data_IF_566167412494
#
_entry.id   IF_566167412494
#
_cell.length_a   1.000
_cell.length_b   1.000
_cell.length_c   1.000
_cell.angle_alpha   90.00
_cell.angle_beta   90.00
_cell.angle_gamma   90.00
#
_symmetry.space_group_name_H-M   'P 1'
#
loop_
_entity.id
_entity.type
_entity.pdbx_description
1 polymer ?
#
# COMPACT_ATOMS: atom_id res chain seq x y z
N UNK A 1 -22.76 -38.44 71.60
CA UNK A 1 -23.98 -38.45 70.29
C UNK A 1 -23.29 -37.40 69.54
N UNK A 2 -22.75 -37.48 68.32
CA UNK A 2 -21.99 -36.13 67.11
C UNK A 2 -23.26 -35.30 66.87
N UNK A 3 -22.98 -34.00 67.04
CA UNK A 3 -23.73 -33.01 65.89
C UNK A 3 -22.85 -33.13 65.03
N UNK A 4 -23.59 -33.00 64.00
CA UNK A 4 -23.03 -32.58 62.44
C UNK A 4 -22.67 -31.73 61.86
N UNK A 5 -21.36 -31.68 61.57
CA UNK A 5 -21.15 -30.60 60.37
C UNK A 5 -22.28 -30.08 59.17
N UNK A 6 -22.59 -28.60 59.13
CA UNK A 6 -23.48 -28.06 57.60
C UNK A 6 -22.23 -28.32 56.50
N UNK A 7 -22.18 -28.74 55.35
CA UNK A 7 -21.76 -28.72 53.97
C UNK A 7 -22.11 -27.09 53.35
N UNK A 8 -21.21 -26.53 53.34
CA UNK A 8 -22.08 -25.19 51.99
C UNK A 8 -22.49 -25.31 51.04
N UNK A 9 -23.99 -25.23 50.51
CA UNK A 9 -23.96 -25.33 49.17
C UNK A 9 -23.81 -23.95 48.92
N UNK A 10 -23.05 -23.53 47.50
CA UNK A 10 -22.38 -22.61 46.27
C UNK A 10 -24.08 -22.19 45.82
N UNK A 11 -24.05 -21.18 45.79
CA UNK A 11 -25.03 -20.25 44.81
C UNK A 11 -25.20 -20.78 43.39
N UNK A 12 -26.26 -21.67 42.78
CA UNK A 12 -26.05 -21.57 41.20
C UNK A 12 -26.44 -20.37 41.04
N UNK A 13 -27.25 -19.95 41.49
CA UNK A 13 -27.47 -18.09 41.09
C UNK A 13 -26.92 -17.32 40.39
N UNK A 14 -25.36 -17.30 40.78
CA UNK A 14 -24.37 -16.49 40.23
C UNK A 14 -23.83 -16.61 38.91
N UNK A 15 -23.77 -18.63 38.91
CA UNK A 15 -23.51 -18.29 37.54
C UNK A 15 -23.90 -18.29 36.47
N UNK A 16 -25.93 -18.28 36.61
CA UNK A 16 -26.72 -17.70 35.62
C UNK A 16 -26.83 -16.24 35.23
N UNK A 17 -26.19 -15.45 36.48
CA UNK A 17 -26.38 -14.46 36.12
C UNK A 17 -24.89 -13.63 35.21
N UNK A 18 -23.79 -14.16 35.76
CA UNK A 18 -22.50 -14.10 35.12
C UNK A 18 -22.27 -14.44 33.44
N UNK A 19 -23.53 -15.40 33.07
CA UNK A 19 -23.69 -16.35 31.57
C UNK A 19 -24.79 -14.84 30.63
N UNK A 20 -25.34 -14.50 31.27
CA UNK A 20 -25.96 -13.61 30.95
C UNK A 20 -25.50 -12.42 30.39
N UNK A 21 -24.59 -11.87 31.80
CA UNK A 21 -23.99 -10.37 31.47
C UNK A 21 -22.53 -11.18 30.41
N UNK A 22 -22.04 -12.34 30.37
CA UNK A 22 -21.05 -12.50 29.36
C UNK A 22 -21.59 -12.24 28.04
N UNK A 23 -23.26 -13.24 27.55
CA UNK A 23 -23.58 -13.37 26.39
C UNK A 23 -24.04 -11.53 25.98
N UNK A 24 -24.40 -10.76 26.76
CA UNK A 24 -24.96 -9.53 26.42
C UNK A 24 -23.58 -8.83 26.00
N UNK A 25 -22.12 -8.53 27.09
CA UNK A 25 -20.79 -8.14 26.42
C UNK A 25 -20.86 -9.10 25.17
N UNK A 26 -20.88 -10.26 24.62
CA UNK A 26 -20.78 -10.78 23.33
C UNK A 26 -21.42 -9.71 22.07
N UNK A 27 -22.50 -9.92 22.22
CA UNK A 27 -23.81 -9.40 21.72
C UNK A 27 -23.19 -7.81 21.29
N UNK A 28 -22.89 -7.06 22.39
CA UNK A 28 -22.34 -5.95 21.83
C UNK A 28 -21.13 -5.61 21.02
N UNK A 29 -20.35 -6.47 21.19
CA UNK A 29 -18.85 -6.59 20.53
C UNK A 29 -18.98 -6.88 19.27
N UNK A 30 -20.36 -7.68 19.16
CA UNK A 30 -20.45 -8.36 17.44
C UNK A 30 -21.77 -7.43 16.64
N UNK A 31 -21.65 -6.36 17.46
CA UNK A 31 -22.56 -5.20 16.93
C UNK A 31 -21.32 -3.90 16.36
N UNK A 32 -20.15 -4.03 16.94
CA UNK A 32 -19.26 -2.85 17.32
C UNK A 32 -18.47 -3.22 15.53
N UNK A 33 -18.64 -4.38 14.88
CA UNK A 33 -17.99 -5.23 13.68
C UNK A 33 -18.03 -4.10 12.70
N UNK A 34 -17.37 -3.08 12.35
CA UNK A 34 -17.67 -1.65 11.45
C UNK A 34 -17.36 -2.78 10.11
N UNK A 35 -18.24 -3.03 9.09
CA UNK A 35 -18.05 -3.32 7.90
C UNK A 35 -17.30 -2.75 6.69
N UNK A 36 -15.93 -3.39 6.78
CA UNK A 36 -15.06 -2.99 5.53
C UNK A 36 -15.72 -3.11 4.32
N UNK A 37 -16.23 -1.63 3.56
CA UNK A 37 -17.03 -2.37 2.90
C UNK A 37 -15.76 -1.70 1.38
N UNK A 38 -15.84 -2.91 0.61
CA UNK A 38 -15.13 -2.63 -0.66
C UNK A 38 -15.95 -2.57 -1.65
N UNK A 39 -15.88 -1.65 -2.30
CA UNK A 39 -16.56 -1.51 -3.34
C UNK A 39 -15.40 -1.98 -5.12
N UNK A 40 -15.78 -2.58 -5.88
CA UNK A 40 -14.97 -2.60 -7.37
C UNK A 40 -15.91 -1.97 -8.33
N UNK A 41 -15.28 -1.78 -9.45
CA UNK A 41 -16.52 -1.62 -10.66
C UNK A 41 -15.40 -1.93 -11.87
N UNK A 42 -15.63 -2.93 -13.05
CA UNK A 42 -14.74 -3.33 -14.35
C UNK A 42 -15.53 -2.67 -15.48
N UNK A 43 -14.75 -2.30 -16.03
CA UNK A 43 -15.48 -1.77 -17.62
C UNK A 43 -14.34 -2.07 -18.72
N UNK A 44 -14.98 -2.75 -19.93
CA UNK A 44 -14.63 -2.83 -20.83
C UNK A 44 -14.91 -2.08 -22.35
N UNK A 45 -14.12 -1.46 -23.14
CA UNK A 45 -15.02 -0.46 -23.95
C UNK A 45 -14.22 -1.01 -25.22
N UNK A 46 -14.92 -1.16 -26.77
CA UNK A 46 -14.01 -1.30 -27.62
C UNK A 46 -14.04 0.16 -28.25
N UNK A 47 -13.31 0.81 -28.78
CA UNK A 47 -13.34 2.41 -29.61
C UNK A 47 -13.51 1.97 -30.70
N UNK A 48 -13.68 2.66 -31.63
CA UNK A 48 -13.43 3.34 -33.03
C UNK A 48 -12.44 2.99 -33.68
N UNK A 49 -11.45 3.09 -33.47
CA UNK A 49 -9.60 2.71 -33.72
C UNK A 49 -9.53 1.18 -33.81
N UNK A 50 -10.38 0.35 -33.72
CA UNK A 50 -10.09 -1.13 -33.15
C UNK A 50 -9.39 -1.44 -32.01
N UNK A 51 -8.99 -0.22 -31.19
CA UNK A 51 -8.41 -0.54 -29.75
C UNK A 51 -9.13 -0.99 -28.83
N UNK A 52 -8.85 -1.75 -27.64
CA UNK A 52 -9.49 -2.31 -26.37
C UNK A 52 -9.15 -1.58 -25.46
N UNK A 53 -9.87 -0.83 -24.32
CA UNK A 53 -9.46 -0.09 -23.13
C UNK A 53 -10.66 -0.80 -22.28
N UNK A 54 -9.99 -1.40 -21.11
CA UNK A 54 -10.04 -2.02 -20.08
C UNK A 54 -9.63 -0.84 -18.87
N UNK A 55 -10.72 -1.00 -17.87
CA UNK A 55 -10.65 -0.24 -16.70
C UNK A 55 -11.06 -1.02 -15.93
N UNK A 56 -10.28 -0.78 -14.40
CA UNK A 56 -11.33 -1.45 -12.93
C UNK A 56 -11.08 -0.04 -11.97
N UNK A 57 -11.44 -0.07 -11.26
CA UNK A 57 -11.40 0.75 -9.84
C UNK A 57 -11.81 0.13 -8.59
N UNK A 58 -11.30 0.19 -7.70
CA UNK A 58 -11.69 -0.46 -6.51
C UNK A 58 -11.40 0.60 -5.19
N UNK A 59 -12.25 0.63 -4.26
CA UNK A 59 -12.63 1.59 -3.25
C UNK A 59 -13.03 1.22 -1.51
N UNK A 60 -11.62 1.20 -0.84
CA UNK A 60 -12.09 0.04 0.51
C UNK A 60 -12.24 1.37 1.84
N UNK A 61 -12.95 1.40 2.04
CA UNK A 61 -12.68 1.94 3.26
C UNK A 61 -12.52 1.20 4.83
N UNK A 62 -11.32 2.28 5.47
CA UNK A 62 -10.78 1.10 6.55
C UNK A 62 -11.86 1.55 8.17
N UNK A 63 -11.80 0.72 9.03
CA UNK A 63 -12.02 0.88 10.22
C UNK A 63 -11.65 2.06 10.97
N UNK A 64 -11.84 3.21 11.91
CA UNK A 64 -10.91 3.69 12.47
C UNK A 64 -11.15 5.86 11.44
N UNK A 65 -11.47 5.55 10.50
CA UNK A 65 -11.22 6.81 9.69
C UNK A 65 -10.23 6.22 8.69
N UNK A 66 -10.08 6.45 7.40
CA UNK A 66 -9.22 6.51 6.00
C UNK A 66 -9.26 5.55 5.16
N UNK A 67 -9.14 4.70 4.31
CA UNK A 67 -8.93 4.12 2.97
C UNK A 67 -8.14 3.74 1.77
N UNK A 68 -8.42 3.18 0.73
CA UNK A 68 -7.67 3.07 -0.28
C UNK A 68 -8.40 3.02 -1.48
N UNK A 69 -8.04 4.08 -2.42
CA UNK A 69 -8.70 4.00 -3.80
C UNK A 69 -7.37 3.56 -5.04
N UNK A 70 -7.88 2.64 -5.65
CA UNK A 70 -7.25 1.98 -6.47
C UNK A 70 -7.90 2.05 -7.93
N UNK A 71 -6.74 2.37 -8.97
CA UNK A 71 -7.53 2.73 -10.57
C UNK A 71 -6.51 1.50 -11.14
N UNK A 72 -6.56 1.24 -12.45
CA UNK A 72 -6.28 0.58 -13.27
C UNK A 72 -7.08 0.81 -15.08
N UNK A 73 -6.37 1.13 -15.90
CA UNK A 73 -6.35 0.89 -16.85
C UNK A 73 -5.15 0.42 -17.95
N UNK A 74 -6.01 -0.70 -18.65
CA UNK A 74 -5.33 -1.17 -19.57
C UNK A 74 -5.59 -0.48 -21.02
N UNK A 75 -4.81 -0.34 -22.05
CA UNK A 75 -5.66 -0.27 -23.48
C UNK A 75 -4.24 -1.45 -24.56
N UNK A 76 -4.94 -1.92 -25.49
CA UNK A 76 -4.33 -2.48 -26.40
C UNK A 76 -4.75 -2.37 -27.76
N UNK A 77 -4.07 -2.30 -28.34
CA UNK A 77 -4.84 -1.96 -30.19
C UNK A 77 -4.34 -3.25 -30.96
N UNK A 78 -4.95 -3.47 -32.34
CA UNK A 78 -5.10 -5.05 -33.28
C UNK A 78 -3.19 -4.99 -33.59
N UNK A 79 -2.56 -4.13 -33.21
CA UNK A 79 -1.02 -3.92 -33.69
C UNK A 79 -0.34 -3.93 -33.03
N UNK A 80 0.00 -4.71 -31.69
CA UNK A 80 0.49 -5.31 -30.49
C UNK A 80 1.07 -4.52 -29.64
N UNK A 81 0.41 -3.15 -29.33
CA UNK A 81 0.65 -2.01 -28.88
C UNK A 81 0.06 -2.61 -27.48
N UNK A 82 0.30 -2.19 -26.47
CA UNK A 82 -0.40 -1.72 -25.35
C UNK A 82 0.12 -0.92 -23.79
N UNK A 83 -0.35 0.24 -23.41
CA UNK A 83 -0.44 0.81 -22.44
C UNK A 83 -1.10 0.21 -21.27
N UNK A 84 -0.76 0.46 -19.85
CA UNK A 84 -1.25 -0.15 -18.81
C UNK A 84 -1.11 1.65 -18.17
N UNK A 85 -2.43 2.25 -17.13
CA UNK A 85 -1.62 3.09 -16.44
C UNK A 85 -2.56 2.30 -14.98
N UNK A 86 -1.79 2.99 -14.34
CA UNK A 86 -2.43 2.51 -12.73
C UNK A 86 -1.79 3.88 -11.43
N UNK A 87 -2.68 3.92 -10.58
CA UNK A 87 -3.25 4.61 -9.13
C UNK A 87 -3.71 4.11 -8.34
N UNK A 88 -2.89 4.82 -6.89
CA UNK A 88 -3.33 4.35 -6.26
C UNK A 88 -3.67 5.24 -5.13
N UNK A 89 -4.37 5.53 -4.05
CA UNK A 89 -4.57 7.00 -3.06
C UNK A 89 -4.80 5.75 -1.97
N UNK A 90 -3.55 6.28 -0.77
CA UNK A 90 -4.33 5.84 0.90
C UNK A 90 -4.56 7.11 1.70
N UNK A 91 -5.33 6.37 2.38
CA UNK A 91 -5.31 7.61 3.47
C UNK A 91 -5.45 6.57 4.91
N UNK A 92 -4.44 6.58 5.60
CA UNK A 92 -4.63 6.21 7.01
C UNK A 92 -5.17 6.86 8.07
N UNK A 93 -5.37 6.23 8.93
CA UNK A 93 -6.43 6.17 9.82
C UNK A 93 -6.06 7.49 11.21
N UNK A 94 -4.39 8.12 10.92
CA UNK A 94 -3.90 9.39 11.60
C UNK A 94 -3.68 10.39 10.67
N UNK A 95 -4.63 10.35 9.73
CA UNK A 95 -4.49 11.50 8.48
C UNK A 95 -3.39 11.61 7.47
N UNK A 96 -2.61 10.48 7.75
CA UNK A 96 -1.54 9.86 7.29
C UNK A 96 -1.70 9.42 5.80
N UNK A 97 -0.80 9.96 4.13
CA UNK A 97 -1.64 9.61 2.69
C UNK A 97 0.06 9.28 2.29
N UNK A 98 -0.77 8.05 1.04
CA UNK A 98 0.63 7.68 0.37
C UNK A 98 -0.36 8.10 -1.42
N UNK A 99 0.74 7.87 -2.34
CA UNK A 99 -0.13 8.08 -3.88
C UNK A 99 0.79 7.32 -4.21
N UNK A 100 0.57 6.47 -5.23
CA UNK A 100 1.23 5.80 -6.15
C UNK A 100 0.50 5.77 -7.59
N UNK A 101 1.58 6.45 -8.49
CA UNK A 101 0.85 6.31 -9.69
C UNK A 101 2.07 5.80 -10.75
N UNK A 102 1.54 4.77 -12.05
CA UNK A 102 2.23 4.17 -12.33
C UNK A 102 2.07 3.75 -13.81
N UNK A 103 2.77 4.02 -15.30
CA UNK A 103 2.36 3.55 -16.23
C UNK A 103 3.38 2.95 -16.71
N UNK A 104 3.04 1.88 -17.36
CA UNK A 104 3.92 0.97 -18.83
C UNK A 104 3.35 0.75 -20.29
N UNK A 105 3.77 0.84 -20.89
CA UNK A 105 3.78 0.61 -22.46
C UNK A 105 4.56 -0.57 -22.98
N UNK A 106 3.69 -0.98 -24.09
CA UNK A 106 4.84 -2.08 -24.68
C UNK A 106 4.74 -1.70 -26.53
N UNK A 107 5.63 -1.75 -27.11
CA UNK A 107 5.28 -1.84 -28.55
C UNK A 107 5.24 -3.15 -29.24
N UNK A 108 5.10 -2.83 -30.57
CA UNK A 108 4.96 -4.13 -31.33
C UNK A 108 6.32 -5.08 -31.87
N UNK A 109 7.48 -4.42 -31.48
CA UNK A 109 8.47 -4.33 -31.62
C UNK A 109 9.20 -5.73 -30.40
N UNK A 110 8.41 -5.47 -29.03
CA UNK A 110 8.48 -6.37 -27.81
C UNK A 110 9.14 -5.30 -27.19
N UNK A 111 9.48 -4.05 -27.43
CA UNK A 111 9.76 -3.25 -26.53
C UNK A 111 9.43 -3.15 -25.43
N UNK A 112 9.60 -2.61 -24.29
CA UNK A 112 8.73 -2.28 -23.19
C UNK A 112 9.38 -1.19 -22.03
N UNK A 113 8.25 -0.64 -21.50
CA UNK A 113 8.81 0.59 -20.97
C UNK A 113 7.57 0.68 -19.28
N UNK A 114 8.47 1.68 -18.35
CA UNK A 114 7.19 1.59 -17.04
C UNK A 114 8.02 2.92 -16.50
N UNK A 115 7.17 3.84 -16.30
CA UNK A 115 7.35 4.51 -15.01
C UNK A 115 6.81 4.80 -14.02
N UNK A 116 7.04 4.86 -12.86
CA UNK A 116 6.34 5.48 -11.49
C UNK A 116 6.42 6.44 -10.88
N UNK A 117 5.92 6.67 -9.91
CA UNK A 117 5.59 7.63 -8.69
C UNK A 117 5.06 7.12 -7.72
N UNK A 118 5.69 7.72 -6.62
CA UNK A 118 5.00 7.18 -5.08
C UNK A 118 5.08 8.28 -4.46
N UNK A 119 4.66 9.14 -3.64
CA UNK A 119 4.68 9.94 -2.70
C UNK A 119 3.68 9.49 -1.25
N UNK A 120 4.15 9.68 -0.17
CA UNK A 120 3.54 9.65 1.43
C UNK A 120 3.81 10.59 2.09
N UNK A 121 2.74 11.16 2.74
CA UNK A 121 3.20 11.94 4.12
C UNK A 121 2.40 11.26 5.50
N UNK A 122 3.18 11.56 6.68
CA UNK A 122 2.39 11.58 7.83
C UNK A 122 3.21 12.08 8.92
N UNK A 123 2.30 11.45 9.97
CA UNK A 123 3.43 12.05 11.37
C UNK A 123 4.68 11.66 11.61
N UNK A 124 5.39 10.64 10.52
CA UNK A 124 6.73 10.52 10.80
C UNK A 124 7.66 11.00 9.81
N UNK A 125 7.06 11.59 9.27
CA UNK A 125 7.77 12.16 7.81
C UNK A 125 7.05 12.07 6.34
N UNK A 126 8.05 12.73 5.37
CA UNK A 126 7.89 12.27 4.00
C UNK A 126 8.73 11.19 3.67
N UNK A 127 7.96 10.76 2.43
CA UNK A 127 8.48 9.74 0.93
C UNK A 127 7.98 10.08 -0.14
N UNK A 128 9.41 10.35 -0.89
CA UNK A 128 9.45 10.69 -2.33
C UNK A 128 10.20 9.20 -3.09
N UNK A 129 9.48 8.91 -3.94
CA UNK A 129 10.00 7.83 -4.68
C UNK A 129 9.76 8.01 -6.61
N UNK A 130 10.74 8.17 -7.25
CA UNK A 130 10.35 8.35 -8.53
C UNK A 130 11.02 7.10 -9.18
N UNK A 131 11.45 6.03 -10.36
CA UNK A 131 12.07 5.30 -10.89
C UNK A 131 11.17 5.04 -12.66
N UNK A 132 11.91 4.58 -13.43
CA UNK A 132 11.72 3.56 -14.61
C UNK A 132 12.73 2.88 -14.78
N UNK A 133 11.91 1.68 -15.87
CA UNK A 133 12.43 0.36 -16.37
C UNK A 133 12.27 0.25 -17.93
N UNK A 134 13.00 0.37 -18.75
CA UNK A 134 12.95 -0.33 -20.12
C UNK A 134 13.64 -1.48 -20.63
N UNK A 135 12.78 -2.57 -21.45
CA UNK A 135 13.61 -3.32 -22.09
C UNK A 135 13.26 -3.15 -23.80
N UNK A 136 14.58 -3.19 -24.35
CA UNK A 136 14.80 -2.72 -25.62
C UNK A 136 13.78 -4.00 -26.34
N UNK A 137 13.87 -3.56 -27.80
CA UNK A 137 13.64 -4.87 -28.68
C UNK A 137 14.63 -6.09 -28.14
N UNK A 138 15.74 -6.12 -28.19
CA UNK A 138 16.51 -6.86 -28.58
C UNK A 138 17.03 -7.32 -27.29
N UNK A 139 16.21 -7.49 -25.81
CA UNK A 139 16.02 -7.67 -24.59
C UNK A 139 16.89 -7.23 -23.73
N UNK A 140 17.67 -6.03 -23.82
CA UNK A 140 18.52 -5.44 -23.27
C UNK A 140 17.65 -4.10 -22.14
N UNK A 141 17.92 -4.78 -20.91
CA UNK A 141 17.14 -3.90 -19.59
C UNK A 141 17.83 -2.76 -18.59
N UNK A 142 17.45 -1.89 -18.86
CA UNK A 142 17.57 -0.75 -17.84
C UNK A 142 16.83 -0.20 -16.86
N UNK A 143 17.08 -0.31 -16.04
CA UNK A 143 16.01 0.48 -14.89
C UNK A 143 17.07 1.50 -13.98
N UNK A 144 16.38 2.20 -13.15
CA UNK A 144 16.31 3.07 -12.17
C UNK A 144 15.33 3.97 -11.10
N UNK A 145 15.45 3.80 -10.58
CA UNK A 145 14.62 4.07 -8.97
C UNK A 145 15.85 5.20 -7.82
N UNK A 146 14.98 6.47 -7.60
CA UNK A 146 15.47 7.27 -6.77
C UNK A 146 14.28 7.58 -5.26
N UNK A 147 14.25 7.51 -4.49
CA UNK A 147 14.05 7.70 -3.49
C UNK A 147 14.54 8.17 -2.49
N UNK A 148 13.62 9.46 -1.98
CA UNK A 148 13.92 10.65 -0.73
C UNK A 148 13.03 10.49 0.28
N UNK A 149 13.12 9.89 1.26
CA UNK A 149 12.72 10.18 2.62
C UNK A 149 13.15 10.98 3.99
N UNK A 150 12.41 11.99 4.51
CA UNK A 150 12.44 12.46 4.84
C UNK A 150 12.51 12.55 6.18
N UNK A 151 12.24 12.43 7.53
CA UNK A 151 12.01 12.51 9.39
C UNK A 151 11.46 13.38 9.60
N UNK A 152 10.10 13.63 10.03
CA UNK A 152 9.86 14.46 10.86
C UNK A 152 10.24 14.91 12.05
N UNK A 153 10.36 13.93 12.88
CA UNK A 153 10.94 14.36 14.53
C UNK A 153 12.60 14.59 14.15
N UNK A 154 12.93 14.63 13.50
CA UNK A 154 14.64 14.92 12.99
C UNK A 154 14.72 15.88 11.82
N UNK A 155 14.02 16.06 11.20
CA UNK A 155 14.40 17.04 10.11
C UNK A 155 15.42 16.19 9.16
N UNK A 156 16.01 15.39 8.96
CA UNK A 156 17.22 14.22 8.44
C UNK A 156 16.34 13.66 7.55
N UNK A 157 17.33 13.51 6.28
CA UNK A 157 16.68 13.11 5.17
C UNK A 157 17.65 11.95 4.67
N UNK A 158 17.20 11.08 3.74
CA UNK A 158 18.26 10.30 2.91
C UNK A 158 17.52 9.72 1.91
N UNK A 159 18.34 9.87 0.55
CA UNK A 159 18.09 10.23 -0.67
C UNK A 159 18.94 8.83 -1.20
N UNK A 160 18.34 7.83 -1.45
CA UNK A 160 18.86 6.60 -2.00
C UNK A 160 18.73 6.31 -3.52
N UNK A 161 19.70 5.96 -4.20
CA UNK A 161 19.35 5.51 -5.73
C UNK A 161 19.90 4.00 -5.62
N UNK A 162 19.02 3.15 -6.61
CA UNK A 162 19.41 2.08 -7.62
C UNK A 162 19.33 2.29 -8.85
N UNK A 163 20.12 1.85 -9.76
CA UNK A 163 19.99 1.58 -10.79
C UNK A 163 20.22 -0.27 -11.56
N UNK A 164 19.87 -0.50 -13.07
CA UNK A 164 20.35 -1.76 -13.29
C UNK A 164 20.63 -1.75 -14.95
N UNK A 165 21.83 -2.35 -15.33
CA UNK A 165 22.25 -2.18 -16.33
C UNK A 165 22.37 -3.81 -16.83
N UNK A 166 22.87 -4.46 -18.11
CA UNK A 166 23.16 -5.66 -18.29
C UNK A 166 24.52 -5.85 -18.01
N UNK A 167 25.43 -4.40 -18.53
CA UNK A 167 26.41 -4.49 -18.16
C UNK A 167 26.88 -4.33 -16.83
N UNK A 168 26.58 -3.39 -16.27
CA UNK A 168 27.09 -3.04 -14.82
C UNK A 168 26.53 -3.96 -13.82
N UNK A 169 25.35 -4.88 -14.09
CA UNK A 169 24.31 -5.34 -12.97
C UNK A 169 23.71 -4.36 -12.21
N UNK A 170 23.37 -4.53 -10.79
CA UNK A 170 22.64 -3.51 -10.24
C UNK A 170 23.50 -2.70 -9.04
N UNK A 171 23.22 -1.77 -9.41
CA UNK A 171 24.68 -0.86 -8.18
C UNK A 171 23.23 0.62 -7.34
N UNK A 172 23.55 0.82 -6.06
CA UNK A 172 22.78 0.96 -4.90
C UNK A 172 23.62 2.08 -4.65
N UNK A 173 23.29 3.50 -4.17
CA UNK A 173 23.69 4.37 -3.45
C UNK A 173 22.82 5.25 -2.46
N UNK A 174 23.36 5.85 -1.46
CA UNK A 174 22.65 6.52 0.01
C UNK A 174 23.33 7.17 -0.12
N UNK A 175 22.59 8.42 0.39
CA UNK A 175 23.61 9.97 0.84
C UNK A 175 22.31 9.91 2.12
N UNK A 176 22.57 10.45 2.80
CA UNK A 176 22.18 11.25 4.04
C UNK A 176 22.31 12.68 4.09
N UNK A 177 21.34 13.51 4.95
CA UNK A 177 21.13 14.83 5.36
C UNK A 177 21.15 15.51 6.17
N UNK A 178 21.09 16.42 6.87
CA UNK A 178 20.92 16.67 8.18
C UNK A 178 19.76 17.74 7.88
N UNK A 179 18.91 18.17 9.35
CA UNK A 179 17.87 19.27 9.25
C UNK A 179 18.37 20.43 8.05
N UNK A 180 19.41 20.72 8.23
CA UNK A 180 20.35 22.01 7.67
C UNK A 180 20.08 22.00 5.70
N UNK A 181 19.87 20.77 5.17
CA UNK A 181 20.32 20.49 4.13
C UNK A 181 21.76 19.98 3.91
N UNK A 182 22.92 20.01 5.47
CA UNK A 182 24.32 19.26 5.30
C UNK A 182 24.44 17.56 4.91
N UNK A 183 25.36 17.50 4.33
CA UNK A 183 25.87 15.93 3.97
C UNK A 183 25.93 15.42 5.20
N UNK A 184 25.65 14.24 5.83
CA UNK A 184 25.84 13.79 7.06
C UNK A 184 26.14 12.46 6.76
N UNK A 185 26.66 11.21 7.66
CA UNK A 185 27.36 10.09 7.70
C UNK A 185 25.86 8.99 7.64
N UNK A 186 25.59 8.44 6.75
CA UNK A 186 24.47 7.69 6.99
C UNK A 186 24.41 6.35 7.92
N UNK A 187 23.25 6.24 9.01
CA UNK A 187 23.21 5.04 9.45
C UNK A 187 23.81 4.01 8.93
N UNK A 188 24.24 3.02 10.32
CA UNK A 188 24.37 1.83 9.81
C UNK A 188 23.16 1.27 10.08
N UNK A 189 22.57 0.02 8.60
CA UNK A 189 21.79 -0.56 8.58
C UNK A 189 21.63 -1.49 9.81
N UNK A 190 20.83 -2.11 10.52
CA UNK A 190 20.99 -2.85 11.48
C UNK A 190 20.61 -4.27 10.75
#
# INVERSE_FOLDING_TARGET
MFPSVPTPTAPVATYRAMLLAALAVAALLLLAANDANARSRHTVEHNADSSTTARTGVVRAAPGGGGVLRGRSVSTDGQGHGSVRSGATVVGPNGATAVRQGQSARNADGAASHSSTLAAQGDRGTLQSTGAATRSADGSVTQGRTTTATSAATGNSVQTSSSYTEDTGRTRSASCFDASGAPMACPARP
#
